data_IF_017734160093
#
_entry.id   IF_017734160093
#
_cell.length_a   1.000
_cell.length_b   1.000
_cell.length_c   1.000
_cell.angle_alpha   90.00
_cell.angle_beta   90.00
_cell.angle_gamma   90.00
#
_symmetry.space_group_name_H-M   'P 1'
#
loop_
_entity.id
_entity.type
_entity.pdbx_description
1 polymer ?
#
# COMPACT_ATOMS: atom_id res chain seq x y z
N UNK A 1 3.22 -8.24 -21.66
CA UNK A 1 2.59 -7.73 -20.32
C UNK A 1 3.89 -7.35 -19.16
N UNK A 2 2.78 -6.60 -18.89
CA UNK A 2 4.33 -5.94 -17.33
C UNK A 2 5.02 -7.18 -17.21
N UNK A 3 6.49 -7.00 -16.83
CA UNK A 3 7.30 -7.79 -15.71
C UNK A 3 7.27 -7.29 -14.55
N UNK A 4 6.76 -8.08 -13.46
CA UNK A 4 6.82 -7.74 -12.11
C UNK A 4 8.28 -8.75 -11.50
N UNK A 5 8.79 -9.32 -12.27
CA UNK A 5 9.46 -10.14 -11.47
C UNK A 5 11.14 -9.44 -10.55
N UNK A 6 11.28 -8.33 -11.15
CA UNK A 6 11.97 -7.36 -10.40
C UNK A 6 11.73 -7.03 -9.00
N UNK A 7 10.69 -7.19 -8.71
CA UNK A 7 9.91 -6.94 -7.33
C UNK A 7 9.65 -7.90 -6.21
N UNK A 8 10.55 -8.14 -5.13
CA UNK A 8 10.55 -9.65 -4.49
C UNK A 8 9.62 -10.32 -3.78
N UNK A 9 8.48 -9.22 -3.89
CA UNK A 9 7.07 -9.55 -3.19
C UNK A 9 6.23 -10.51 -4.03
N UNK A 10 6.40 -10.40 -5.57
CA UNK A 10 5.72 -11.30 -6.79
C UNK A 10 6.17 -12.73 -6.53
N UNK A 11 7.48 -13.16 -5.71
CA UNK A 11 7.88 -14.22 -5.43
C UNK A 11 7.04 -15.34 -4.56
N UNK A 12 6.69 -14.56 -3.33
CA UNK A 12 5.63 -15.11 -2.62
C UNK A 12 4.23 -14.92 -2.93
N UNK A 13 4.17 -13.96 -3.37
CA UNK A 13 2.23 -13.44 -3.97
C UNK A 13 2.56 -13.32 -5.94
N UNK A 14 2.72 -14.32 -6.26
CA UNK A 14 2.96 -13.98 -7.80
C UNK A 14 1.27 -13.90 -8.57
N UNK A 15 1.62 -12.26 -9.39
CA UNK A 15 0.66 -12.05 -10.44
C UNK A 15 0.50 -12.85 -11.26
N UNK A 16 -1.12 -13.15 -11.32
CA UNK A 16 -1.56 -13.81 -12.26
C UNK A 16 -2.42 -12.84 -13.44
N UNK A 17 -2.42 -11.43 -13.09
CA UNK A 17 -2.69 -10.69 -14.33
C UNK A 17 -1.71 -9.38 -13.93
N UNK A 18 -0.44 -9.26 -14.31
CA UNK A 18 0.29 -8.26 -14.02
C UNK A 18 -0.16 -7.02 -14.96
N UNK A 19 -0.93 -6.92 -15.85
CA UNK A 19 -1.19 -5.86 -16.31
C UNK A 19 -2.40 -5.28 -15.44
N UNK A 20 -2.56 -5.52 -13.67
CA UNK A 20 -3.72 -4.89 -12.50
C UNK A 20 -2.63 -4.62 -11.75
N UNK A 21 -3.17 -3.43 -11.39
CA UNK A 21 -2.88 -2.98 -9.76
C UNK A 21 -2.42 -4.23 -8.39
N UNK A 22 -1.21 -4.49 -7.97
CA UNK A 22 -0.63 -5.64 -7.60
C UNK A 22 -1.52 -5.12 -5.69
N UNK A 23 -2.39 -5.40 -5.40
CA UNK A 23 -2.79 -4.94 -4.27
C UNK A 23 -2.00 -5.92 -2.48
N UNK A 24 -1.07 -5.62 -2.11
CA UNK A 24 -0.80 -6.64 -0.84
C UNK A 24 -1.23 -5.75 0.64
N UNK A 25 -2.56 -6.77 0.82
CA UNK A 25 -3.37 -6.18 2.21
C UNK A 25 -3.80 -7.16 2.94
N UNK A 26 -4.58 -6.56 4.25
CA UNK A 26 -5.12 -7.36 4.73
C UNK A 26 -6.52 -6.77 5.72
N UNK A 27 -7.74 -7.09 5.78
CA UNK A 27 -8.90 -6.61 5.94
C UNK A 27 -9.40 -5.87 7.28
N UNK A 28 -8.41 -5.14 7.66
CA UNK A 28 -8.10 -4.01 8.80
C UNK A 28 -8.49 -2.97 8.23
N UNK A 29 -8.99 -1.70 9.60
CA UNK A 29 -9.11 -0.38 9.21
C UNK A 29 -8.43 0.59 8.13
N UNK A 30 -7.06 0.04 8.52
CA UNK A 30 -6.09 0.74 7.09
C UNK A 30 -5.84 -0.20 6.10
N UNK A 31 -6.24 -1.25 6.04
CA UNK A 31 -6.29 -2.14 4.98
C UNK A 31 -7.07 -1.65 4.02
N UNK A 32 -7.86 -1.52 4.03
CA UNK A 32 -9.08 -1.21 3.58
C UNK A 32 -9.13 -0.14 2.67
N UNK A 33 -8.83 0.79 3.28
CA UNK A 33 -8.48 2.41 2.71
C UNK A 33 -8.46 2.05 1.18
N UNK A 34 -6.81 1.61 0.75
CA UNK A 34 -6.82 1.19 -0.54
C UNK A 34 -7.97 0.76 -1.36
N UNK A 35 -7.91 -0.84 -1.05
CA UNK A 35 -8.95 -1.76 -1.62
C UNK A 35 -10.56 -0.59 -1.85
N UNK A 36 -11.05 0.29 -0.21
CA UNK A 36 -11.93 1.05 -0.70
C UNK A 36 -12.20 2.02 -2.12
N UNK A 37 -10.77 3.01 -2.15
CA UNK A 37 -10.23 3.79 -3.33
C UNK A 37 -10.48 2.48 -4.47
N UNK A 38 -9.60 1.61 -4.35
CA UNK A 38 -9.66 0.60 -6.16
C UNK A 38 -11.28 1.01 -6.65
N UNK A 39 -12.00 0.49 -5.36
CA UNK A 39 -12.89 0.36 -6.02
C UNK A 39 -14.04 1.16 -6.22
N UNK A 40 -14.27 2.34 -5.45
CA UNK A 40 -14.41 3.80 -5.86
C UNK A 40 -13.82 3.95 -7.48
N UNK A 41 -13.00 4.00 -7.24
CA UNK A 41 -12.41 4.69 -8.48
C UNK A 41 -12.28 3.60 -10.01
N UNK A 42 -12.31 2.61 -9.71
CA UNK A 42 -13.06 1.69 -10.92
C UNK A 42 -12.06 1.17 -11.52
N UNK A 43 -10.75 1.37 -10.74
CA UNK A 43 -9.47 0.37 -10.95
C UNK A 43 -8.80 -0.87 -11.16
N UNK A 44 -8.85 -1.42 -12.29
CA UNK A 44 -8.82 -3.07 -12.24
C UNK A 44 -7.31 -3.24 -11.13
N UNK A 45 -7.48 -3.99 -10.09
CA UNK A 45 -6.94 -4.48 -9.32
C UNK A 45 -6.73 -6.16 -8.71
N UNK A 46 -5.60 -6.68 -8.64
CA UNK A 46 -5.25 -8.32 -8.21
C UNK A 46 -5.11 -8.23 -6.52
N UNK A 47 -6.39 -8.32 -5.38
CA UNK A 47 -5.62 -8.73 -4.41
C UNK A 47 -5.04 -9.87 -3.57
N UNK A 48 -4.04 -9.52 -2.96
CA UNK A 48 -3.23 -10.41 -2.09
C UNK A 48 -3.12 -10.13 -0.44
N UNK A 49 -3.75 -11.35 -0.19
CA UNK A 49 -3.79 -11.20 1.50
C UNK A 49 -2.08 -11.35 2.41
N UNK A 50 -1.95 -10.07 3.15
CA UNK A 50 -0.75 -10.47 3.58
C UNK A 50 -1.14 -10.83 4.81
N UNK A 51 -1.03 -11.98 5.28
CA UNK A 51 -1.28 -12.55 6.86
C UNK A 51 -0.77 -12.37 7.89
N UNK A 52 -1.56 -11.65 9.32
CA UNK A 52 -0.66 -11.41 10.18
C UNK A 52 -0.61 -12.74 11.09
N UNK A 53 -1.35 -13.74 10.73
CA UNK A 53 -1.36 -15.23 11.45
C UNK A 53 -0.04 -16.35 11.23
N UNK A 54 0.40 -15.75 10.36
CA UNK A 54 1.54 -16.55 9.31
C UNK A 54 2.78 -15.60 9.47
N UNK A 55 2.68 -14.20 10.13
CA UNK A 55 4.00 -13.76 9.98
C UNK A 55 3.96 -13.19 8.53
N UNK A 56 3.41 -12.87 7.47
CA UNK A 56 3.61 -12.53 6.32
C UNK A 56 4.67 -11.28 6.14
N UNK A 57 3.71 -10.58 6.69
CA UNK A 57 4.30 -8.97 6.85
C UNK A 57 5.93 -8.81 7.33
N UNK A 58 6.37 -9.97 8.35
CA UNK A 58 7.50 -9.89 8.40
C UNK A 58 8.97 -10.69 7.63
N UNK A 59 7.97 -11.04 6.19
CA UNK A 59 8.75 -11.87 5.23
C UNK A 59 9.64 -10.74 5.19
N UNK A 60 11.16 -11.60 4.27
CA UNK A 60 11.86 -10.65 3.52
C UNK A 60 11.11 -10.41 2.37
N UNK A 61 10.57 -11.40 1.29
CA UNK A 61 9.39 -10.47 -0.07
C UNK A 61 9.04 -8.83 0.45
N UNK A 62 7.96 -8.94 1.34
CA UNK A 62 7.66 -7.85 2.05
C UNK A 62 8.09 -6.85 2.36
N UNK A 63 9.21 -7.39 3.17
CA UNK A 63 10.30 -6.04 3.46
C UNK A 63 11.03 -5.27 2.75
N UNK A 64 10.90 -5.55 1.38
CA UNK A 64 11.58 -5.80 -0.05
C UNK A 64 11.12 -3.61 0.48
N UNK A 65 12.05 -2.12 -0.16
CA UNK A 65 11.47 -1.21 0.73
C UNK A 65 10.71 -0.94 -0.55
N UNK A 66 10.31 0.11 -0.52
CA UNK A 66 8.80 0.75 -1.08
C UNK A 66 9.77 1.88 -1.95
N UNK A 67 9.42 1.50 -3.31
CA UNK A 67 10.78 2.16 -4.24
C UNK A 67 9.73 3.74 -4.89
N UNK A 68 8.98 4.00 -3.64
CA UNK A 68 8.12 5.03 -3.64
C UNK A 68 8.82 6.68 -4.65
N UNK A 69 10.34 6.84 -4.27
CA UNK A 69 11.05 7.21 -4.81
C UNK A 69 11.15 7.44 -6.95
N UNK A 70 11.40 6.20 -7.16
CA UNK A 70 11.14 6.18 -9.05
C UNK A 70 9.91 6.38 -9.26
N UNK A 71 8.96 6.61 -8.38
CA UNK A 71 7.68 7.37 -9.24
C UNK A 71 7.09 8.52 -9.12
N UNK A 72 8.05 9.67 -9.68
CA UNK A 72 7.88 11.07 -9.81
C UNK A 72 6.24 11.76 -9.94
N UNK A 73 5.60 10.75 -10.46
CA UNK A 73 4.27 11.40 -10.53
C UNK A 73 3.25 11.05 -9.11
N UNK A 74 3.47 10.36 -8.21
CA UNK A 74 3.22 9.45 -7.15
C UNK A 74 3.94 10.58 -6.05
N UNK A 75 5.18 10.66 -6.10
CA UNK A 75 5.81 11.42 -5.22
C UNK A 75 5.09 13.36 -5.19
N UNK A 76 5.11 13.53 -6.45
CA UNK A 76 4.56 15.01 -6.29
C UNK A 76 2.95 15.02 -5.83
N UNK A 77 2.18 13.95 -6.06
CA UNK A 77 0.91 13.95 -5.74
C UNK A 77 1.05 13.87 -4.25
N UNK A 78 1.52 13.29 -3.66
CA UNK A 78 1.39 12.84 -2.25
C UNK A 78 2.27 14.48 -1.30
N UNK A 79 3.25 14.97 -1.98
CA UNK A 79 3.43 16.36 -1.80
C UNK A 79 2.75 17.26 -1.58
N UNK A 80 2.27 17.33 -2.74
CA UNK A 80 0.58 18.57 -3.05
C UNK A 80 -0.37 17.68 -1.67
N UNK A 81 -0.91 16.66 -1.31
CA UNK A 81 -1.44 16.31 -0.19
C UNK A 81 -0.93 16.72 0.88
N UNK A 82 0.44 16.43 1.09
CA UNK A 82 0.98 17.15 2.58
C UNK A 82 1.32 18.17 2.30
N UNK A 83 0.85 19.32 1.62
CA UNK A 83 0.96 20.28 1.41
C UNK A 83 -0.42 21.46 2.10
N UNK A 84 -1.57 20.43 1.93
CA UNK A 84 -2.99 21.38 2.47
C UNK A 84 -3.02 20.95 3.63
N UNK A 85 -3.33 22.38 4.10
CA UNK A 85 -3.75 22.89 5.95
C UNK A 85 -4.15 21.72 6.87
N UNK A 86 -5.57 21.52 5.97
CA UNK A 86 -6.34 20.50 6.75
C UNK A 86 -5.78 18.75 6.89
N UNK A 87 -4.68 18.48 5.93
CA UNK A 87 -3.75 17.38 6.25
C UNK A 87 -3.12 17.56 6.67
N UNK A 88 -2.06 17.99 6.98
CA UNK A 88 -0.96 18.70 7.93
C UNK A 88 -1.51 18.58 9.33
N UNK A 89 -2.83 19.22 9.77
CA UNK A 89 -3.30 19.55 10.74
C UNK A 89 -3.60 17.57 11.25
N UNK A 90 -4.44 17.44 10.19
CA UNK A 90 -4.74 16.00 10.64
C UNK A 90 -3.68 14.74 10.69
N UNK A 91 -2.69 15.19 10.11
CA UNK A 91 -1.00 14.05 10.21
C UNK A 91 -0.07 14.45 11.73
N UNK A 92 -0.76 16.02 12.21
CA UNK A 92 -0.14 16.71 13.72
C UNK A 92 -1.28 16.00 14.54
N UNK A 93 -1.76 15.26 14.58
CA UNK A 93 -2.94 14.89 15.31
C UNK A 93 -2.26 13.80 16.00
N UNK A 94 -1.73 14.32 17.43
CA UNK A 94 -1.35 12.83 18.59
C UNK A 94 -2.21 11.94 18.80
N UNK A 95 -2.04 11.20 18.58
CA UNK A 95 -2.78 9.85 19.37
C UNK A 95 -2.87 9.91 20.45
N UNK A 96 -4.12 9.56 20.92
CA UNK A 96 -4.20 9.67 22.23
C UNK A 96 -3.40 9.03 23.50
N UNK A 97 -2.28 9.51 24.55
CA UNK A 97 -1.54 8.68 25.18
C UNK A 97 -2.23 7.68 25.71
N UNK A 98 -2.46 6.48 25.62
CA UNK A 98 -3.04 5.59 26.35
C UNK A 98 -2.28 5.42 27.88
N UNK A 99 -3.74 5.15 28.32
CA UNK A 99 -3.88 4.83 29.91
C UNK A 99 -3.62 3.56 30.04
N UNK A 100 -2.47 3.43 30.35
CA UNK A 100 -1.96 1.75 30.53
C UNK A 100 -1.44 1.78 31.53
#
# INVERSE_FOLDING_TARGET
MADLSAFRITRKWPAQDPGRIQLYSLPTPNGVKVSVMLEETGLPYEPHLVSFETDDQKSPEAGDPVRIADFPHVTRALNSFLSRPAVVQGVGIPSRAGTS
#
